data_IF_901465837262
#
_entry.id   IF_901465837262
#
_cell.length_a   1.000
_cell.length_b   1.000
_cell.length_c   1.000
_cell.angle_alpha   90.00
_cell.angle_beta   90.00
_cell.angle_gamma   90.00
#
_symmetry.space_group_name_H-M   'P 1'
#
loop_
_entity.id
_entity.type
_entity.pdbx_description
1 polymer ?
#
# COMPACT_ATOMS: atom_id res chain seq x y z
N UNK A 1 6.08 5.00 17.32
CA UNK A 1 6.68 5.66 16.05
C UNK A 1 5.79 5.83 15.15
N UNK A 2 4.96 6.44 14.70
CA UNK A 2 4.38 6.23 13.23
C UNK A 2 4.99 6.43 12.03
N UNK A 3 5.31 5.86 11.09
CA UNK A 3 6.94 5.89 10.46
C UNK A 3 6.86 6.86 9.20
N UNK A 4 5.20 7.07 8.68
CA UNK A 4 4.56 7.84 7.80
C UNK A 4 5.00 9.08 8.00
N UNK A 5 4.91 10.10 9.30
CA UNK A 5 5.20 11.05 9.30
C UNK A 5 6.73 11.35 9.26
N UNK A 6 7.65 10.78 9.04
CA UNK A 6 9.28 11.09 9.38
C UNK A 6 9.49 11.46 7.82
N UNK A 7 10.54 12.24 8.00
CA UNK A 7 11.36 12.56 6.55
C UNK A 7 12.08 11.15 5.94
N UNK A 8 12.31 11.34 4.69
CA UNK A 8 13.56 10.11 4.25
C UNK A 8 14.54 10.60 5.21
N UNK A 9 14.86 11.37 5.44
CA UNK A 9 16.53 11.45 6.04
C UNK A 9 16.74 11.00 7.54
N UNK A 10 15.14 10.90 8.41
CA UNK A 10 15.29 10.23 9.49
C UNK A 10 14.87 9.06 9.43
N UNK A 11 14.15 8.74 9.04
CA UNK A 11 13.78 7.00 8.25
C UNK A 11 15.03 6.40 8.01
N UNK A 12 16.19 7.24 7.08
CA UNK A 12 17.41 6.43 6.99
C UNK A 12 18.45 6.29 7.96
N UNK A 13 18.42 7.27 8.81
CA UNK A 13 18.90 7.29 10.19
C UNK A 13 18.50 6.35 10.92
N UNK A 14 17.50 6.47 11.01
CA UNK A 14 16.80 5.39 11.96
C UNK A 14 16.93 3.60 11.44
N UNK A 15 16.81 3.46 10.05
CA UNK A 15 17.18 2.30 9.72
C UNK A 15 18.74 1.80 10.09
N UNK A 16 19.31 3.01 10.11
CA UNK A 16 20.83 2.42 10.04
C UNK A 16 21.48 2.64 11.30
N UNK A 17 20.91 3.14 12.71
CA UNK A 17 21.08 2.93 13.77
C UNK A 17 21.45 1.58 14.38
N UNK A 18 22.60 1.23 14.94
CA UNK A 18 22.76 0.23 15.48
C UNK A 18 21.51 -0.04 16.51
N UNK A 19 21.44 -1.26 16.78
CA UNK A 19 20.42 -2.38 17.54
C UNK A 19 20.86 -1.64 19.21
N UNK A 20 19.76 -1.09 19.65
CA UNK A 20 19.93 -0.60 21.44
C UNK A 20 20.49 -2.06 22.18
N UNK A 21 21.91 -2.01 22.30
CA UNK A 21 22.67 -3.66 23.33
C UNK A 21 22.26 -3.07 24.32
N UNK A 22 21.63 -3.76 25.03
CA UNK A 22 21.09 -3.39 26.74
C UNK A 22 22.73 -3.85 26.91
N UNK A 23 22.77 -2.83 28.35
CA UNK A 23 23.83 -3.25 28.77
C UNK A 23 23.72 -4.75 29.86
N UNK A 24 24.25 -5.79 29.29
CA UNK A 24 24.34 -6.26 30.77
C UNK A 24 23.74 -6.53 32.03
N UNK A 25 22.56 -6.54 32.10
CA UNK A 25 22.27 -7.11 33.58
C UNK A 25 23.09 -7.45 34.47
N UNK A 26 23.58 -6.61 35.72
CA UNK A 26 24.64 -6.81 36.73
C UNK A 26 23.74 -8.43 37.38
N UNK A 27 24.80 -8.99 37.14
CA UNK A 27 25.00 -10.72 37.44
C UNK A 27 23.99 -10.23 38.59
N UNK A 28 23.26 -11.31 38.52
CA UNK A 28 21.66 -11.45 39.95
C UNK A 28 22.86 -12.04 41.20
N UNK A 29 22.93 -11.29 42.19
CA UNK A 29 23.52 -12.51 43.94
C UNK A 29 22.83 -13.73 43.36
N UNK A 30 22.84 -14.66 43.86
CA UNK A 30 22.32 -15.83 43.84
C UNK A 30 21.53 -16.18 44.86
N UNK A 31 20.40 -15.58 45.00
CA UNK A 31 19.30 -15.45 45.93
C UNK A 31 17.99 -15.02 45.54
N UNK A 32 17.89 -14.58 44.27
CA UNK A 32 16.60 -14.08 43.32
C UNK A 32 16.59 -14.90 41.77
N UNK A 33 16.04 -16.37 41.82
CA UNK A 33 15.68 -17.05 41.16
C UNK A 33 14.46 -16.43 40.17
N UNK A 34 13.61 -15.08 40.39
CA UNK A 34 12.84 -14.68 39.42
C UNK A 34 13.17 -13.53 38.73
N UNK A 35 14.56 -13.10 38.11
CA UNK A 35 15.18 -11.99 37.56
C UNK A 35 15.57 -12.16 36.01
N UNK A 36 15.68 -13.62 36.24
CA UNK A 36 16.57 -14.11 34.31
C UNK A 36 15.23 -14.33 33.59
N UNK A 37 14.24 -13.88 33.67
CA UNK A 37 13.32 -13.97 32.26
C UNK A 37 12.24 -12.43 31.89
N UNK A 38 13.49 -11.73 31.54
CA UNK A 38 13.05 -10.72 31.06
C UNK A 38 14.02 -9.98 29.48
N UNK A 39 14.80 -11.22 29.00
CA UNK A 39 16.33 -10.94 28.67
C UNK A 39 15.59 -11.45 27.08
N UNK A 40 14.52 -11.56 26.74
CA UNK A 40 13.96 -12.38 25.34
C UNK A 40 13.15 -11.41 24.71
N UNK A 41 12.17 -10.60 24.64
CA UNK A 41 11.19 -10.23 24.53
C UNK A 41 10.86 -8.93 23.32
N UNK A 42 12.84 -8.31 23.23
CA UNK A 42 12.78 -7.22 22.59
C UNK A 42 13.24 -7.07 21.39
N UNK A 43 13.60 -8.53 20.65
CA UNK A 43 14.36 -8.66 19.25
C UNK A 43 13.32 -8.38 18.09
N UNK A 44 11.91 -9.23 18.27
CA UNK A 44 11.05 -9.21 17.30
C UNK A 44 10.62 -8.00 16.96
N UNK A 45 9.98 -6.80 18.42
CA UNK A 45 9.55 -5.54 17.55
C UNK A 45 10.76 -4.88 17.42
N UNK A 46 11.65 -4.78 17.46
CA UNK A 46 12.97 -3.83 16.82
C UNK A 46 13.13 -4.35 15.20
N UNK A 47 13.38 -5.89 15.24
CA UNK A 47 13.34 -6.25 13.51
C UNK A 47 11.97 -5.81 12.93
N UNK A 48 10.38 -5.52 13.28
CA UNK A 48 9.54 -5.31 13.07
C UNK A 48 9.23 -3.88 12.39
N UNK A 49 10.12 -3.23 13.34
CA UNK A 49 10.24 -1.67 13.43
C UNK A 49 11.12 -1.57 12.22
N UNK A 50 12.24 -2.10 12.21
CA UNK A 50 13.76 -2.10 11.14
C UNK A 50 12.62 -2.16 9.69
N UNK A 51 12.08 -2.97 9.61
CA UNK A 51 10.76 -3.64 8.20
C UNK A 51 10.58 -2.77 7.96
N UNK A 52 9.34 -1.90 8.87
CA UNK A 52 8.32 -0.98 8.58
C UNK A 52 9.20 0.46 8.11
N UNK A 53 10.35 0.45 8.37
CA UNK A 53 11.02 1.74 7.81
C UNK A 53 11.91 1.29 6.57
N UNK A 54 11.91 0.58 6.33
CA UNK A 54 12.57 0.03 4.82
C UNK A 54 11.07 -0.70 4.04
N UNK A 55 10.34 -0.43 4.45
CA UNK A 55 8.99 -0.95 3.48
C UNK A 55 8.71 0.49 3.01
N UNK A 56 8.39 1.36 4.39
CA UNK A 56 8.03 3.43 3.77
C UNK A 56 9.08 3.76 3.12
N UNK A 57 10.44 3.40 3.22
CA UNK A 57 11.23 3.92 2.45
C UNK A 57 11.51 2.93 0.95
N UNK A 58 10.99 2.45 0.78
CA UNK A 58 10.88 1.43 -0.56
C UNK A 58 9.60 1.89 -1.41
N UNK A 59 8.20 2.49 -0.59
CA UNK A 59 7.39 2.89 -0.64
C UNK A 59 7.58 4.13 -1.54
N UNK A 60 8.05 4.96 -0.92
CA UNK A 60 8.27 6.35 -1.50
C UNK A 60 9.69 6.36 -2.39
N UNK A 61 10.46 6.00 -2.47
CA UNK A 61 11.42 5.49 -3.83
C UNK A 61 10.58 4.91 -5.34
N UNK A 62 9.51 3.81 -4.74
CA UNK A 62 9.10 3.62 -5.62
C UNK A 62 7.71 4.37 -6.15
N UNK A 63 7.78 5.34 -5.54
CA UNK A 63 6.31 6.45 -5.60
C UNK A 63 6.72 7.42 -6.95
N UNK A 64 8.37 7.91 -6.26
CA UNK A 64 9.01 9.13 -7.15
C UNK A 64 9.56 8.34 -8.22
N UNK A 65 9.71 7.27 -8.19
CA UNK A 65 9.98 6.55 -9.90
C UNK A 65 8.32 6.61 -10.96
N UNK A 66 7.20 6.54 -10.48
CA UNK A 66 5.68 6.85 -10.93
C UNK A 66 5.95 8.01 -11.16
N UNK A 67 6.15 8.74 -10.83
CA UNK A 67 6.28 10.20 -10.51
C UNK A 67 7.38 10.85 -11.87
N UNK A 68 8.42 10.35 -12.38
CA UNK A 68 9.12 10.81 -12.78
C UNK A 68 8.98 10.33 -14.30
N UNK A 69 8.06 8.99 -14.65
CA UNK A 69 7.47 8.54 -15.98
C UNK A 69 6.58 8.23 -16.28
N UNK A 70 6.03 8.10 -17.26
CA UNK A 70 4.75 7.12 -17.79
C UNK A 70 4.52 5.96 -17.22
N UNK A 71 3.60 5.54 -16.04
CA UNK A 71 3.36 4.34 -15.08
C UNK A 71 2.89 3.30 -15.77
N UNK A 72 2.37 2.81 -17.25
CA UNK A 72 2.07 2.27 -18.13
C UNK A 72 3.40 1.67 -18.93
N UNK A 73 4.46 2.65 -18.88
CA UNK A 73 5.55 2.34 -19.34
C UNK A 73 6.54 0.93 -18.45
N UNK A 74 6.13 0.84 -17.59
CA UNK A 74 6.54 -0.25 -16.66
C UNK A 74 5.17 -0.44 -15.45
N UNK A 75 4.45 -1.37 -15.92
CA UNK A 75 3.10 -1.92 -15.02
C UNK A 75 3.49 -2.46 -13.94
N UNK A 76 4.67 -3.31 -13.87
CA UNK A 76 5.51 -3.66 -12.93
C UNK A 76 6.11 -3.12 -11.70
N UNK A 77 6.20 -1.96 -12.32
CA UNK A 77 6.33 -1.04 -10.62
C UNK A 77 5.31 -0.69 -9.74
N UNK A 78 3.76 -0.39 -10.66
CA UNK A 78 2.59 -0.43 -10.02
C UNK A 78 2.19 -1.50 -9.30
N UNK A 79 2.66 -2.62 -9.95
CA UNK A 79 2.19 -4.27 -9.19
C UNK A 79 2.89 -4.06 -7.64
N UNK A 80 4.24 -3.69 -7.99
CA UNK A 80 4.75 -4.12 -6.43
C UNK A 80 4.88 -2.95 -5.89
N UNK A 81 4.44 -1.98 -5.75
CA UNK A 81 4.36 -0.72 -5.35
C UNK A 81 2.83 -1.39 -4.13
N UNK A 82 1.92 -1.78 -5.08
CA UNK A 82 0.67 -1.85 -4.69
C UNK A 82 0.87 -3.50 -3.25
N UNK A 83 1.53 -4.40 -3.93
CA UNK A 83 2.07 -5.09 -3.29
C UNK A 83 2.91 -4.82 -1.57
N UNK A 84 3.70 -3.58 -1.87
CA UNK A 84 4.40 -3.58 -0.81
C UNK A 84 3.09 -2.08 -0.36
N UNK A 85 2.18 -1.57 -0.38
CA UNK A 85 1.45 -0.73 -0.03
C UNK A 85 0.66 -1.26 0.61
N UNK A 86 -0.19 -2.61 0.56
CA UNK A 86 -1.48 -3.53 0.85
C UNK A 86 -0.55 -4.18 1.33
N UNK A 87 0.83 -5.00 1.81
CA UNK A 87 1.18 -6.02 2.67
C UNK A 87 0.79 -5.56 4.24
N UNK A 88 0.46 -6.79 4.70
CA UNK A 88 0.06 -6.64 6.41
C UNK A 88 -1.25 -5.84 6.47
N UNK A 89 -2.41 -5.90 5.72
CA UNK A 89 -3.26 -4.47 5.82
C UNK A 89 -4.43 -6.27 6.36
N UNK A 90 -5.40 -6.18 6.93
CA UNK A 90 -6.40 -6.69 7.54
C UNK A 90 -7.60 -7.39 7.28
N UNK A 91 -7.53 -6.01 6.13
CA UNK A 91 -9.05 -5.29 5.71
C UNK A 91 -8.87 -5.07 4.37
N UNK A 92 -9.53 -5.07 3.43
CA UNK A 92 -9.69 -4.30 2.35
C UNK A 92 -9.64 -2.84 2.36
N UNK A 93 -8.91 -2.63 0.81
CA UNK A 93 -8.79 -0.69 0.71
C UNK A 93 -8.98 -0.85 -0.47
N UNK A 94 -9.66 0.33 -0.38
CA UNK A 94 -9.95 1.03 -2.02
C UNK A 94 -8.62 2.05 -2.41
N UNK A 95 -8.02 1.95 -3.43
CA UNK A 95 -6.87 2.66 -3.88
C UNK A 95 -7.44 3.25 -5.44
N UNK A 96 -7.04 4.41 -5.64
CA UNK A 96 -7.01 5.29 -6.93
C UNK A 96 -5.87 5.90 -7.03
N UNK A 97 -5.14 6.02 -8.07
CA UNK A 97 -3.86 6.31 -8.38
C UNK A 97 -4.72 7.14 -9.93
N UNK A 98 -4.52 8.80 -9.59
CA UNK A 98 -4.69 9.91 -10.19
C UNK A 98 -3.64 9.93 -11.50
N UNK A 99 -3.89 10.02 -12.68
CA UNK A 99 -2.68 9.94 -13.69
C UNK A 99 -3.18 11.27 -14.69
N UNK A 100 -1.94 12.23 -14.93
CA UNK A 100 -1.96 12.97 -16.14
C UNK A 100 -2.26 12.75 -17.26
N UNK A 101 -2.73 13.56 -18.28
CA UNK A 101 -2.26 12.90 -20.00
C UNK A 101 -1.28 12.17 -20.70
N UNK A 102 -0.24 12.37 -19.70
CA UNK A 102 0.76 11.26 -20.12
C UNK A 102 1.01 9.88 -19.19
N UNK A 103 0.14 9.87 -18.71
CA UNK A 103 -0.22 8.80 -17.67
C UNK A 103 0.72 8.79 -16.58
N UNK A 104 1.52 9.94 -16.41
CA UNK A 104 2.51 10.23 -15.01
C UNK A 104 1.66 10.40 -13.57
N UNK A 105 1.80 9.63 -12.51
CA UNK A 105 1.27 10.01 -11.44
C UNK A 105 1.39 11.16 -11.01
N UNK A 106 -0.11 11.86 -10.58
CA UNK A 106 -0.28 12.76 -10.13
C UNK A 106 -0.37 12.16 -8.26
N UNK A 107 -1.33 12.04 -8.09
CA UNK A 107 -1.13 11.24 -6.27
C UNK A 107 -1.90 9.80 -6.00
N UNK A 108 -1.88 9.36 -5.48
CA UNK A 108 -2.35 7.70 -5.09
C UNK A 108 -3.00 7.63 -3.51
N UNK A 109 -4.40 7.73 -3.62
CA UNK A 109 -4.98 8.21 -3.10
C UNK A 109 -5.58 6.64 -2.30
N UNK A 110 -5.90 6.35 -1.11
CA UNK A 110 -6.24 5.04 -0.28
C UNK A 110 -8.30 5.74 0.18
N UNK A 111 -9.09 5.51 -0.93
CA UNK A 111 -10.88 6.09 -1.10
C UNK A 111 -11.04 5.71 -0.10
N UNK A 112 -11.17 4.48 0.55
CA UNK A 112 -12.27 3.51 1.09
C UNK A 112 -11.48 2.44 1.90
N UNK A 113 -11.91 2.33 3.25
CA UNK A 113 -11.49 1.20 4.04
C UNK A 113 -12.79 0.51 4.50
N UNK A 114 -12.78 -1.05 4.31
CA UNK A 114 -14.09 -1.84 4.36
C UNK A 114 -13.58 -2.94 5.66
N UNK A 115 -13.91 -4.10 5.10
CA UNK A 115 -14.25 -4.75 6.67
C UNK A 115 -12.73 -5.96 5.60
N UNK A 116 -12.66 -7.22 6.46
CA UNK A 116 -12.07 -8.50 6.25
C UNK A 116 -12.59 -8.55 4.28
N UNK A 117 -13.67 -8.51 4.01
CA UNK A 117 -14.12 -9.29 3.10
C UNK A 117 -15.27 -8.52 2.14
N UNK A 118 -15.14 -7.09 2.12
CA UNK A 118 -15.51 -6.27 1.57
C UNK A 118 -15.34 -4.57 2.15
N UNK A 119 -15.11 -3.70 0.34
CA UNK A 119 -15.13 -2.36 0.83
C UNK A 119 -16.38 -1.41 -0.35
N UNK A 120 -17.15 -0.72 0.79
CA UNK A 120 -17.99 -0.09 0.44
C UNK A 120 -17.57 1.00 -0.81
N UNK A 121 -17.72 1.01 -1.75
CA UNK A 121 -17.09 2.09 -2.97
C UNK A 121 -18.45 2.60 -3.41
N UNK A 122 -18.22 3.99 -3.45
CA UNK A 122 -19.64 4.61 -3.99
C UNK A 122 -18.54 5.87 -5.75
N UNK A 123 -18.97 5.37 -6.64
CA UNK A 123 -18.69 6.25 -7.27
C UNK A 123 -18.52 7.84 -7.79
N UNK A 124 -19.57 8.21 -7.16
CA UNK A 124 -19.68 9.90 -6.92
C UNK A 124 -18.37 10.40 -6.09
N UNK A 125 -18.03 9.46 -5.18
CA UNK A 125 -16.74 9.97 -4.53
C UNK A 125 -15.22 10.35 -5.04
N UNK A 126 -15.51 8.92 -5.72
CA UNK A 126 -14.08 9.05 -6.63
C UNK A 126 -14.22 9.64 -8.11
N UNK A 127 -15.55 9.77 -8.75
CA UNK A 127 -15.31 10.92 -9.70
C UNK A 127 -15.17 12.48 -8.92
N UNK A 128 -15.66 12.53 -7.77
CA UNK A 128 -15.54 14.02 -7.03
C UNK A 128 -14.24 14.15 -7.30
N UNK A 129 -13.34 12.55 -6.57
CA UNK A 129 -11.80 13.08 -6.63
C UNK A 129 -10.67 13.39 -7.64
N UNK A 130 -11.05 12.44 -8.83
CA UNK A 130 -10.52 12.06 -10.12
C UNK A 130 -10.49 13.63 -10.72
N UNK A 131 -11.89 14.53 -10.49
CA UNK A 131 -11.78 15.68 -10.71
C UNK A 131 -11.09 16.71 -9.86
N UNK A 132 -10.79 16.62 -8.65
CA UNK A 132 -10.05 17.72 -8.00
C UNK A 132 -9.25 17.58 -8.14
N UNK A 133 -8.00 16.37 -8.44
CA UNK A 133 -6.58 15.78 -9.32
C UNK A 133 -6.84 16.23 -10.23
N UNK A 134 -7.41 17.19 -11.11
CA UNK A 134 -7.56 16.88 -12.78
C UNK A 134 -7.06 15.92 -13.48
N UNK A 135 -7.83 14.82 -12.80
CA UNK A 135 -6.69 13.29 -14.03
C UNK A 135 -7.26 13.41 -14.86
N UNK A 136 -6.43 12.86 -16.06
CA UNK A 136 -7.04 12.52 -17.55
C UNK A 136 -7.02 11.12 -17.21
N UNK A 137 -6.71 10.34 -16.34
CA UNK A 137 -7.06 8.65 -16.19
C UNK A 137 -7.06 8.25 -14.63
N UNK A 138 -7.39 6.61 -14.54
CA UNK A 138 -7.01 6.13 -12.98
C UNK A 138 -6.26 4.81 -13.04
N UNK A 139 -5.90 4.79 -12.44
CA UNK A 139 -5.60 2.80 -12.20
C UNK A 139 -6.38 2.56 -10.87
N UNK A 140 -7.58 1.54 -10.65
CA UNK A 140 -8.40 1.50 -9.55
C UNK A 140 -7.40 -0.07 -8.63
N UNK A 141 -7.19 0.03 -7.56
CA UNK A 141 -6.86 -0.73 -7.15
C UNK A 141 -7.64 -1.24 -5.44
N UNK A 142 -8.14 -2.54 -5.59
CA UNK A 142 -8.13 -2.69 -3.73
C UNK A 142 -7.49 -4.17 -3.52
N UNK A 143 -7.17 -4.61 -2.27
CA UNK A 143 -6.83 -5.72 -1.74
C UNK A 143 -7.76 -6.59 -1.44
N UNK A 144 -7.46 -8.20 -1.68
CA UNK A 144 -7.84 -9.20 -0.62
C UNK A 144 -6.79 -9.73 0.77
N UNK A 145 -7.05 -9.53 1.85
CA UNK A 145 -6.69 -9.75 2.90
C UNK A 145 -6.69 -11.30 2.92
N UNK A 146 -7.29 -11.96 2.35
CA UNK A 146 -7.20 -13.57 2.25
C UNK A 146 -6.16 -14.18 1.03
N UNK A 147 -5.63 -13.25 0.19
CA UNK A 147 -4.79 -13.96 -0.91
C UNK A 147 -5.27 -14.61 -2.04
N UNK A 148 -6.90 -14.22 -2.32
CA UNK A 148 -7.09 -14.54 -3.40
C UNK A 148 -7.18 -13.91 -4.38
N UNK A 149 -6.71 -13.94 -5.80
CA UNK A 149 -6.59 -12.64 -6.74
C UNK A 149 -7.99 -13.15 -7.44
N UNK A 150 -8.96 -14.12 -7.24
CA UNK A 150 -10.35 -14.21 -8.09
C UNK A 150 -11.31 -13.16 -8.04
N UNK A 151 -11.52 -12.25 -8.84
CA UNK A 151 -12.42 -10.92 -8.48
C UNK A 151 -14.09 -11.72 -8.80
N UNK A 152 -14.71 -11.54 -7.68
CA UNK A 152 -15.85 -11.18 -7.07
C UNK A 152 -17.13 -10.82 -8.37
N UNK A 153 -18.15 -11.46 -8.70
CA UNK A 153 -18.79 -10.56 -9.06
C UNK A 153 -19.31 -9.63 -8.99
N UNK A 154 -19.29 -8.71 -7.44
CA UNK A 154 -19.15 -6.97 -7.36
C UNK A 154 -17.75 -6.67 -7.53
N UNK A 155 -16.90 -6.60 -7.50
CA UNK A 155 -15.80 -6.17 -8.46
C UNK A 155 -16.01 -5.89 -9.16
N UNK A 156 -16.35 -7.06 -10.86
CA UNK A 156 -17.03 -6.89 -11.87
C UNK A 156 -17.99 -5.61 -12.16
N UNK A 157 -18.87 -5.68 -10.85
CA UNK A 157 -19.59 -4.50 -11.63
C UNK A 157 -19.20 -3.16 -10.68
N UNK A 158 -18.52 -3.40 -9.72
CA UNK A 158 -18.12 -2.34 -9.12
C UNK A 158 -17.07 -1.63 -10.67
N UNK A 159 -16.54 -2.24 -10.84
CA UNK A 159 -15.35 -1.59 -12.11
C UNK A 159 -16.00 -1.26 -13.34
N UNK A 160 -16.78 -1.96 -13.88
CA UNK A 160 -17.66 -1.56 -14.61
C UNK A 160 -18.90 -0.31 -14.70
N UNK A 161 -19.29 -0.06 -13.65
CA UNK A 161 -19.69 1.54 -13.00
C UNK A 161 -18.88 2.46 -12.72
N UNK A 162 -17.96 2.34 -12.39
CA UNK A 162 -16.98 3.09 -12.10
C UNK A 162 -16.29 3.63 -13.28
N UNK A 163 -15.69 2.43 -14.07
CA UNK A 163 -15.44 3.16 -15.81
C UNK A 163 -16.54 3.81 -16.63
N UNK A 164 -18.03 3.49 -16.28
CA UNK A 164 -18.39 4.03 -17.11
C UNK A 164 -19.02 5.58 -16.69
N UNK A 165 -18.67 5.42 -15.18
CA UNK A 165 -18.97 6.70 -14.38
C UNK A 165 -17.85 8.03 -14.46
N UNK A 166 -16.93 7.38 -14.72
CA UNK A 166 -15.53 8.52 -14.56
C UNK A 166 -15.56 8.89 -16.33
N UNK A 167 -15.97 7.61 -17.30
CA UNK A 167 -15.78 8.14 -18.85
C UNK A 167 -17.58 9.88 -19.14
N UNK A 168 -18.08 9.74 -18.28
CA UNK A 168 -18.55 10.51 -18.05
C UNK A 168 -18.42 12.02 -18.17
N UNK A 169 -17.24 12.23 -17.53
CA UNK A 169 -16.36 12.99 -17.26
C UNK A 169 -14.92 13.43 -17.77
N UNK A 170 -14.60 12.31 -19.08
CA UNK A 170 -13.68 12.40 -19.57
C UNK A 170 -12.32 12.06 -18.77
N UNK A 171 -12.25 11.09 -17.62
CA UNK A 171 -11.81 10.59 -17.29
C UNK A 171 -11.62 8.64 -17.54
N UNK A 172 -10.53 8.23 -17.99
CA UNK A 172 -10.27 6.92 -18.37
C UNK A 172 -9.93 6.33 -16.98
N UNK A 173 -10.46 4.86 -17.05
CA UNK A 173 -10.04 3.83 -16.32
C UNK A 173 -9.02 3.04 -17.10
N UNK A 174 -7.82 3.01 -16.77
CA UNK A 174 -6.93 2.29 -17.48
C UNK A 174 -6.98 0.80 -17.30
N UNK A 175 -6.84 0.69 -15.43
CA UNK A 175 -6.99 -0.70 -15.24
C UNK A 175 -7.04 -0.98 -13.79
N UNK A 176 -7.55 -2.03 -13.66
CA UNK A 176 -8.19 -2.52 -11.75
C UNK A 176 -7.21 -3.51 -11.40
N UNK A 177 -6.33 -3.80 -10.18
CA UNK A 177 -5.54 -4.25 -9.83
C UNK A 177 -6.36 -5.03 -8.43
N UNK A 178 -6.27 -6.34 -8.22
CA UNK A 178 -7.04 -6.80 -7.34
C UNK A 178 -5.48 -7.77 -6.63
N UNK A 179 -4.96 -6.93 -5.26
CA UNK A 179 -3.53 -7.62 -4.67
C UNK A 179 -4.05 -8.51 -3.39
N UNK A 180 -3.66 -9.25 -3.61
CA UNK A 180 -3.48 -10.70 -3.31
C UNK A 180 -2.26 -11.37 -2.66
N UNK A 181 -1.71 -10.91 -1.29
CA UNK A 181 -0.43 -11.31 -0.81
C UNK A 181 0.92 -10.22 -1.61
N UNK A 182 1.76 -11.46 -1.93
CA UNK A 182 3.17 -11.00 -2.86
C UNK A 182 2.20 -11.21 -4.60
N UNK A 183 1.37 -11.31 -4.88
CA UNK A 183 0.80 -11.16 -6.20
C UNK A 183 -0.21 -9.68 -6.74
N UNK A 184 -0.68 -9.75 -7.75
CA UNK A 184 -1.25 -8.51 -8.37
C UNK A 184 -2.37 -9.62 -9.70
N UNK A 185 -3.54 -9.12 -9.34
CA UNK A 185 -4.13 -9.56 -11.11
C UNK A 185 -4.30 -8.12 -11.12
N UNK A 186 -4.34 -8.28 -12.73
CA UNK A 186 -4.93 -7.06 -13.83
C UNK A 186 -6.24 -7.17 -14.62
N UNK A 187 -7.11 -6.46 -14.53
CA UNK A 187 -8.63 -6.51 -15.05
C UNK A 187 -7.94 -6.41 -16.31
N UNK A 188 -6.80 -5.70 -17.06
CA UNK A 188 -6.39 -4.85 -18.38
C UNK A 188 -6.04 -6.02 -18.87
N UNK A 189 -4.82 -6.69 -18.40
CA UNK A 189 -4.51 -8.23 -19.08
C UNK A 189 -5.26 -9.53 -18.67
N UNK A 190 -6.43 -9.41 -17.65
CA UNK A 190 -7.19 -10.62 -18.06
C UNK A 190 -8.53 -10.54 -19.12
N UNK A 191 -8.01 -9.11 -19.74
CA UNK A 191 -9.65 -8.32 -20.67
C UNK A 191 -10.62 -8.62 -20.27
N UNK A 192 -11.26 -7.88 -18.68
CA UNK A 192 -12.33 -8.20 -17.87
C UNK A 192 -12.78 -6.15 -17.87
N UNK A 193 -11.48 -5.50 -18.48
CA UNK A 193 -12.07 -4.15 -18.72
C UNK A 193 -12.67 -3.40 -19.83
#
# INVERSE_FOLDING_TARGET
>A
MNVTHLSSAELVSELLAAPVRQAPLPLPCACDAAAAYQAVEHAPHELAHKLSIARELLLRDMRAKMLDGPVMASPKVVKDWLCMYCAGLEHEVFLVLYLDAQHVLIEAEEMFRGTLTQTSVYPREVVKSALAHNAASVLLAHNHPSGQLSPSSADELLTQTLKSSLMMVDVRVLDHFIVGGDRVLSFAEQGLL
#
